data_IF_792471630456
#
_entry.id   IF_792471630456
#
_cell.length_a   1.000
_cell.length_b   1.000
_cell.length_c   1.000
_cell.angle_alpha   90.00
_cell.angle_beta   90.00
_cell.angle_gamma   90.00
#
_symmetry.space_group_name_H-M   'P 1'
#
loop_
_entity.id
_entity.type
_entity.pdbx_description
1 polymer ?
#
# COMPACT_ATOMS: atom_id res chain seq x y z
N UNK A 1 2.14 61.40 -1.71
CA UNK A 1 3.62 60.52 -2.08
C UNK A 1 3.68 59.37 -0.77
N UNK A 2 3.34 58.46 -1.62
CA UNK A 2 3.33 57.15 -1.68
C UNK A 2 4.41 56.34 -0.92
N UNK A 3 4.01 55.29 -0.35
CA UNK A 3 3.45 53.92 -0.85
C UNK A 3 3.98 53.27 0.24
N UNK A 4 2.41 52.53 1.41
CA UNK A 4 2.48 51.48 1.82
C UNK A 4 2.41 50.35 1.06
N UNK A 5 3.31 49.10 1.45
CA UNK A 5 2.81 47.55 0.42
C UNK A 5 2.52 46.54 1.93
N UNK A 6 1.28 46.39 1.66
CA UNK A 6 1.06 45.11 2.40
C UNK A 6 0.73 43.91 1.43
N UNK A 7 1.31 42.79 1.73
CA UNK A 7 1.27 41.41 0.75
C UNK A 7 -0.20 40.97 1.35
N UNK A 8 -1.72 40.80 0.65
CA UNK A 8 -2.64 39.64 1.12
C UNK A 8 -2.15 38.89 0.35
N UNK A 9 -2.31 37.19 0.55
CA UNK A 9 -2.27 36.57 -0.73
C UNK A 9 -3.88 35.80 -0.16
N UNK A 10 -4.58 35.19 -1.68
CA UNK A 10 -5.61 35.09 -1.73
C UNK A 10 -6.07 33.82 -1.64
N UNK A 11 -7.58 33.68 -1.30
CA UNK A 11 -8.34 32.33 -1.17
C UNK A 11 -8.85 32.08 -2.78
N UNK A 12 -8.72 30.45 -2.91
CA UNK A 12 -9.44 30.30 -3.46
C UNK A 12 -10.42 29.18 -3.84
N UNK A 13 -11.75 29.43 -4.33
CA UNK A 13 -12.71 28.28 -3.89
C UNK A 13 -13.75 27.95 -5.21
N UNK A 14 -13.81 26.86 -5.57
CA UNK A 14 -14.64 26.08 -6.71
C UNK A 14 -14.75 26.86 -8.04
N UNK A 15 -15.16 25.61 -9.18
CA UNK A 15 -16.36 25.46 -10.13
C UNK A 15 -16.26 24.36 -10.47
N UNK A 16 -17.05 23.80 -10.63
CA UNK A 16 -17.66 22.60 -11.39
C UNK A 16 -18.24 23.17 -12.98
N UNK A 17 -17.31 22.51 -13.91
CA UNK A 17 -18.44 22.70 -15.28
C UNK A 17 -18.17 21.47 -15.87
N UNK A 18 -19.31 20.83 -16.55
CA UNK A 18 -19.80 19.72 -16.95
C UNK A 18 -20.11 20.17 -18.40
N UNK A 19 -19.36 20.01 -19.66
CA UNK A 19 -19.65 19.68 -20.89
C UNK A 19 -19.76 18.39 -21.76
N UNK A 20 -21.08 17.93 -22.34
CA UNK A 20 -20.99 17.11 -23.38
C UNK A 20 -20.33 17.64 -24.63
N UNK A 21 -20.45 16.49 -25.01
CA UNK A 21 -19.66 17.19 -27.34
C UNK A 21 -20.40 15.45 -27.51
N UNK A 22 -21.36 15.68 -28.30
CA UNK A 22 -21.86 14.85 -29.44
C UNK A 22 -21.22 14.64 -30.09
N UNK A 23 -20.90 13.57 -30.82
CA UNK A 23 -19.86 13.57 -32.15
C UNK A 23 -20.12 12.29 -32.59
N UNK A 24 -20.81 12.23 -33.88
CA UNK A 24 -21.10 10.90 -34.23
C UNK A 24 -20.51 10.86 -35.25
N UNK A 25 -19.28 9.70 -35.45
CA UNK A 25 -18.29 9.76 -36.89
C UNK A 25 -18.72 8.17 -36.76
N UNK A 26 -18.98 8.18 -38.25
CA UNK A 26 -19.48 6.55 -38.91
C UNK A 26 -18.49 5.81 -39.13
N UNK A 27 -17.91 4.92 -38.18
CA UNK A 27 -17.04 3.81 -38.54
C UNK A 27 -18.12 2.77 -37.84
N UNK A 28 -18.17 1.83 -39.28
CA UNK A 28 -18.97 0.56 -39.02
C UNK A 28 -18.21 -0.40 -37.92
N UNK A 29 -18.53 -0.76 -37.23
CA UNK A 29 -18.08 -1.68 -36.32
C UNK A 29 -17.01 -2.79 -36.49
N UNK A 30 -15.37 -2.09 -36.30
CA UNK A 30 -14.41 -3.22 -36.54
C UNK A 30 -15.17 -4.60 -35.62
N UNK A 31 -14.78 -5.61 -36.78
CA UNK A 31 -15.31 -6.99 -35.94
C UNK A 31 -14.56 -7.20 -34.87
N UNK A 32 -15.62 -7.25 -33.92
CA UNK A 32 -15.12 -7.02 -32.13
C UNK A 32 -13.77 -8.61 -32.33
N UNK A 33 -12.80 -8.10 -31.73
CA UNK A 33 -11.98 -9.07 -31.78
C UNK A 33 -12.23 -10.25 -30.53
N UNK A 34 -12.37 -11.44 -30.78
CA UNK A 34 -13.26 -12.51 -29.99
C UNK A 34 -12.42 -12.55 -28.69
N UNK A 35 -13.16 -12.14 -27.90
CA UNK A 35 -12.11 -12.32 -26.62
C UNK A 35 -11.94 -13.21 -26.39
N UNK A 36 -10.67 -13.06 -25.73
CA UNK A 36 -10.13 -14.35 -25.12
C UNK A 36 -11.00 -15.14 -24.65
N UNK A 37 -11.19 -16.86 -24.62
CA UNK A 37 -12.42 -17.19 -23.68
C UNK A 37 -12.10 -17.52 -22.08
N UNK A 38 -13.00 -16.91 -21.20
CA UNK A 38 -12.87 -16.99 -20.11
C UNK A 38 -12.26 -17.48 -19.18
N UNK A 39 -12.59 -19.19 -19.59
CA UNK A 39 -11.50 -19.58 -19.07
C UNK A 39 -9.83 -19.50 -19.12
N UNK A 40 -9.38 -19.46 -20.56
CA UNK A 40 -8.09 -19.38 -20.55
C UNK A 40 -7.42 -18.13 -19.87
N UNK A 41 -8.67 -16.62 -19.45
CA UNK A 41 -7.85 -15.97 -18.58
C UNK A 41 -7.95 -16.54 -17.14
N UNK A 42 -9.25 -17.20 -16.53
CA UNK A 42 -9.30 -17.49 -15.37
C UNK A 42 -8.14 -18.31 -15.01
N UNK A 43 -7.40 -19.64 -16.30
CA UNK A 43 -6.27 -20.33 -16.20
C UNK A 43 -5.51 -19.81 -15.94
N UNK A 44 -4.97 -18.59 -16.60
CA UNK A 44 -3.83 -17.96 -16.91
C UNK A 44 -3.84 -17.03 -15.20
N UNK A 45 -4.94 -16.29 -14.67
CA UNK A 45 -4.57 -15.77 -13.76
C UNK A 45 -4.36 -16.63 -12.59
N UNK A 46 -5.38 -18.04 -12.15
CA UNK A 46 -4.44 -18.74 -11.13
C UNK A 46 -3.16 -19.49 -10.99
N UNK A 47 -2.61 -19.35 -12.38
CA UNK A 47 -1.26 -19.68 -12.94
C UNK A 47 -0.27 -18.72 -11.95
N UNK A 48 -0.58 -17.42 -12.64
CA UNK A 48 -0.09 -16.04 -12.11
C UNK A 48 0.06 -15.81 -10.70
N UNK A 49 -1.05 -16.46 -9.89
CA UNK A 49 -1.17 -16.09 -8.78
C UNK A 49 -0.42 -17.33 -7.76
N UNK A 50 -0.42 -17.81 -8.30
CA UNK A 50 0.56 -19.65 -7.72
C UNK A 50 1.73 -19.34 -8.01
N UNK A 51 2.39 -18.50 -9.18
CA UNK A 51 3.68 -18.49 -9.54
C UNK A 51 4.55 -17.41 -8.57
N UNK A 52 3.39 -16.50 -8.18
CA UNK A 52 3.59 -15.48 -7.63
C UNK A 52 3.28 -14.98 -5.88
N UNK A 53 3.35 -16.17 -5.42
CA UNK A 53 3.04 -16.85 -4.10
C UNK A 53 3.76 -16.14 -3.11
N UNK A 54 5.27 -16.37 -3.59
CA UNK A 54 5.70 -16.10 -2.02
C UNK A 54 6.52 -14.89 -1.83
N UNK A 55 6.73 -14.12 -3.74
CA UNK A 55 6.63 -12.67 -3.37
C UNK A 55 5.42 -11.82 -2.73
N UNK A 56 4.23 -12.56 -3.10
CA UNK A 56 2.83 -11.66 -2.19
C UNK A 56 2.96 -11.40 -0.73
N UNK A 57 3.17 -12.96 -0.10
CA UNK A 57 3.20 -13.45 0.91
C UNK A 57 4.77 -12.53 1.26
N UNK A 58 5.48 -12.78 0.79
CA UNK A 58 6.93 -11.95 1.57
C UNK A 58 6.77 -10.10 1.88
N UNK A 59 6.41 -9.51 0.58
CA UNK A 59 5.53 -8.33 0.88
C UNK A 59 4.54 -7.82 1.71
N UNK A 60 3.68 -9.12 2.17
CA UNK A 60 2.74 -8.76 3.26
C UNK A 60 3.04 -9.12 4.38
N UNK A 61 4.23 -9.84 4.53
CA UNK A 61 4.75 -10.10 6.02
C UNK A 61 5.83 -8.91 6.18
N UNK A 62 6.65 -7.93 5.27
CA UNK A 62 7.13 -6.91 5.26
C UNK A 62 6.54 -6.07 5.81
N UNK A 63 4.74 -5.94 5.21
CA UNK A 63 3.80 -4.45 5.47
C UNK A 63 3.56 -4.90 6.93
N UNK A 64 3.47 -6.25 7.23
CA UNK A 64 2.86 -6.51 8.53
C UNK A 64 3.87 -6.22 9.80
N UNK A 65 5.46 -6.41 9.99
CA UNK A 65 6.52 -6.46 10.18
C UNK A 65 6.60 -4.56 10.40
N UNK A 66 6.35 -3.98 9.84
CA UNK A 66 6.75 -2.38 9.51
C UNK A 66 5.25 -1.73 10.42
N UNK A 67 4.36 -2.37 10.30
CA UNK A 67 2.49 -1.76 10.71
C UNK A 67 2.89 -2.60 12.47
N UNK A 68 3.55 -3.44 12.70
CA UNK A 68 4.14 -3.86 14.43
C UNK A 68 5.10 -3.48 14.86
N UNK A 69 5.92 -2.78 14.32
CA UNK A 69 7.03 -1.78 14.86
C UNK A 69 6.15 -0.50 15.06
N UNK A 70 5.29 0.14 14.00
CA UNK A 70 4.89 1.33 14.13
C UNK A 70 3.84 1.32 15.31
N UNK A 71 3.16 0.22 15.87
CA UNK A 71 2.34 0.01 16.43
C UNK A 71 3.24 0.21 18.18
N UNK A 72 4.54 -0.58 18.32
CA UNK A 72 5.25 -0.26 19.31
C UNK A 72 5.69 0.81 19.68
N UNK A 73 6.15 1.83 18.92
CA UNK A 73 6.53 3.38 18.48
C UNK A 73 5.43 3.62 19.14
N UNK A 74 4.01 3.99 18.41
CA UNK A 74 2.91 4.50 19.10
C UNK A 74 2.75 4.33 20.48
N UNK A 75 2.88 2.82 20.91
CA UNK A 75 2.49 2.69 22.68
C UNK A 75 3.53 3.41 23.28
N UNK A 76 4.97 3.52 23.12
CA UNK A 76 6.29 4.26 23.51
C UNK A 76 5.25 6.10 24.18
N UNK A 77 5.15 5.84 22.69
CA UNK A 77 4.86 7.63 22.05
C UNK A 77 3.85 7.70 23.64
N UNK A 78 2.55 7.16 23.83
CA UNK A 78 1.25 7.23 24.32
C UNK A 78 2.02 7.30 26.00
N UNK A 79 2.91 6.61 26.18
CA UNK A 79 3.57 6.30 27.85
C UNK A 79 3.64 7.75 27.64
N UNK A 80 4.90 8.21 26.70
CA UNK A 80 5.60 9.40 26.61
C UNK A 80 4.52 10.62 27.01
N UNK A 81 3.24 10.66 26.00
CA UNK A 81 2.93 11.60 26.30
C UNK A 81 1.38 11.80 27.64
N UNK A 82 1.51 10.84 28.22
CA UNK A 82 0.72 10.90 29.37
C UNK A 82 2.08 11.14 30.51
N UNK A 83 3.07 10.98 30.52
CA UNK A 83 4.16 11.84 31.51
C UNK A 83 3.66 12.80 31.00
N UNK A 84 4.14 13.66 30.16
CA UNK A 84 4.39 15.04 29.55
C UNK A 84 2.49 15.77 29.96
N UNK A 85 1.38 14.94 29.91
CA UNK A 85 0.15 15.30 30.42
C UNK A 85 0.50 15.02 31.99
N UNK A 86 0.70 14.82 32.85
CA UNK A 86 0.89 14.24 33.99
C UNK A 86 1.74 16.14 34.76
N UNK A 87 2.94 16.26 33.97
CA UNK A 87 3.69 16.90 34.83
C UNK A 87 2.87 18.64 34.15
N UNK A 88 2.23 18.62 33.13
CA UNK A 88 1.88 20.05 32.61
C UNK A 88 0.53 20.13 33.45
N UNK A 89 -0.08 19.41 34.02
CA UNK A 89 -1.16 19.53 34.99
C UNK A 89 -0.57 19.76 36.38
N UNK A 90 0.39 19.20 36.89
CA UNK A 90 1.29 20.13 38.24
C UNK A 90 1.26 21.06 37.94
N UNK A 91 1.91 21.64 36.80
CA UNK A 91 2.16 22.73 36.17
C UNK A 91 1.37 24.10 36.53
N UNK A 92 0.62 23.50 36.04
CA UNK A 92 -0.74 24.35 35.86
C UNK A 92 -1.22 24.63 37.47
N UNK A 93 -1.25 23.46 38.25
CA UNK A 93 -1.81 23.69 39.70
C UNK A 93 -1.06 24.58 40.18
N UNK A 94 0.41 24.33 40.01
CA UNK A 94 1.36 25.26 40.79
C UNK A 94 1.12 26.89 40.52
N UNK A 95 0.88 27.59 38.59
CA UNK A 95 0.56 28.35 38.33
C UNK A 95 -0.76 28.99 38.75
N UNK A 96 -1.44 27.87 39.12
CA UNK A 96 -2.92 28.79 39.72
C UNK A 96 -2.69 28.94 41.30
N UNK A 97 -2.01 28.12 41.84
CA UNK A 97 -1.86 28.42 43.58
C UNK A 97 -0.84 29.84 43.24
N UNK A 98 0.07 30.08 42.60
CA UNK A 98 0.73 31.53 42.45
C UNK A 98 -0.14 32.74 41.97
N UNK A 99 -0.78 32.58 41.07
CA UNK A 99 -1.77 33.29 40.66
C UNK A 99 -2.82 34.04 41.82
N UNK A 100 -3.40 32.98 42.46
CA UNK A 100 -4.14 33.02 43.15
C UNK A 100 -3.58 33.93 44.78
N UNK A 101 -2.34 33.57 44.98
CA UNK A 101 -1.61 33.95 45.91
C UNK A 101 -1.42 35.78 45.59
N UNK A 102 -0.81 35.98 44.24
CA UNK A 102 -0.56 37.03 43.67
C UNK A 102 -1.53 38.14 43.79
N UNK A 103 -2.46 37.92 43.46
CA UNK A 103 -4.11 38.58 43.00
C UNK A 103 -4.72 38.91 44.34
N UNK A 104 -4.24 38.05 45.35
CA UNK A 104 -4.61 38.30 47.22
C UNK A 104 -3.76 39.46 47.48
N UNK A 105 -2.01 39.27 46.95
CA UNK A 105 -1.14 39.95 47.27
C UNK A 105 -1.58 41.63 46.84
N UNK A 106 -1.92 41.42 45.42
CA UNK A 106 -2.56 42.78 45.04
C UNK A 106 -3.56 43.57 45.48
N UNK A 107 -3.97 42.97 46.18
CA UNK A 107 -5.60 43.29 46.71
C UNK A 107 -5.28 43.90 47.73
N UNK A 108 -4.28 43.03 48.58
CA UNK A 108 -4.15 43.59 49.57
C UNK A 108 -3.45 45.06 49.72
N UNK A 109 -2.54 45.62 48.93
CA UNK A 109 -1.49 46.11 48.40
C UNK A 109 -2.70 47.54 48.14
N UNK A 110 -3.39 47.33 46.94
CA UNK A 110 -4.63 48.12 46.93
C UNK A 110 -5.55 48.59 47.83
N UNK A 111 -5.90 47.95 48.99
CA UNK A 111 -6.81 48.36 50.16
C UNK A 111 -5.60 49.41 50.92
N UNK A 112 -4.07 49.09 51.18
CA UNK A 112 -3.96 49.82 52.06
C UNK A 112 -3.20 51.23 51.32
N UNK A 113 -3.23 51.45 49.71
CA UNK A 113 -3.42 52.58 48.98
C UNK A 113 -4.00 53.52 49.60
N UNK A 114 -5.43 52.80 49.40
CA UNK A 114 -6.79 53.53 49.68
C UNK A 114 -6.95 54.18 50.73
N UNK A 115 -6.44 53.31 51.86
CA UNK A 115 -6.23 53.69 53.69
C UNK A 115 -5.48 55.01 53.63
N UNK A 116 -3.85 54.57 53.21
CA UNK A 116 -3.09 55.56 53.76
C UNK A 116 -3.36 57.13 52.57
N UNK A 117 -3.89 57.29 51.48
CA UNK A 117 -4.56 58.18 50.71
C UNK A 117 -5.90 59.17 51.75
N UNK A 118 -6.38 58.05 52.35
CA UNK A 118 -7.91 58.30 53.22
C UNK A 118 -6.98 59.37 54.56
N UNK A 119 -5.99 58.45 55.08
CA UNK A 119 -5.31 59.10 56.46
C UNK A 119 -4.42 60.16 55.65
N UNK A 120 -3.86 60.31 54.72
CA UNK A 120 -3.41 61.54 54.32
C UNK A 120 -4.37 63.01 54.19
N UNK A 121 -5.37 62.62 53.54
CA UNK A 121 -6.77 63.75 53.22
C UNK A 121 -7.13 64.47 55.07
N UNK A 122 -7.52 62.67 55.70
CA UNK A 122 -7.87 63.12 56.87
C UNK A 122 -6.71 64.17 58.06
N UNK A 123 -5.26 63.91 57.52
CA UNK A 123 -4.09 64.97 58.25
C UNK A 123 -3.89 66.03 58.12
N UNK A 124 -4.55 66.01 56.41
CA UNK A 124 -4.51 67.50 55.99
C UNK A 124 -5.68 68.46 56.48
N UNK A 125 -6.54 67.74 56.81
CA UNK A 125 -8.24 68.48 57.01
C UNK A 125 -8.08 68.74 58.84
N UNK A 126 -7.54 68.03 59.45
CA UNK A 126 -7.22 68.32 60.81
C UNK A 126 -6.68 69.52 61.38
N UNK A 127 -6.92 70.57 62.19
CA UNK A 127 -6.90 71.66 63.32
C UNK A 127 -6.57 71.22 64.53
N UNK A 128 -5.28 71.97 65.03
CA UNK A 128 -4.28 73.16 64.35
C UNK A 128 -3.58 72.31 63.33
N UNK A 129 -3.07 72.17 62.40
CA UNK A 129 -2.53 71.67 60.87
C UNK A 129 -0.98 71.54 62.06
N UNK A 130 -0.83 70.11 61.52
CA UNK A 130 0.17 69.33 62.41
C UNK A 130 1.67 69.02 60.87
N UNK A 131 2.61 70.01 60.63
CA UNK A 131 3.37 69.10 59.32
C UNK A 131 4.20 67.91 59.14
N UNK A 132 4.53 67.86 60.33
CA UNK A 132 4.81 66.40 60.78
C UNK A 132 3.94 64.92 60.59
N UNK A 133 2.74 65.38 60.83
CA UNK A 133 1.98 64.22 60.31
C UNK A 133 0.98 64.13 59.14
N UNK A 134 1.49 65.03 58.31
CA UNK A 134 1.41 65.34 56.70
C UNK A 134 1.97 64.51 56.40
N UNK A 135 3.06 65.01 56.46
CA UNK A 135 4.60 64.78 56.11
C UNK A 135 5.06 63.30 56.03
N UNK A 136 4.33 62.03 57.33
CA UNK A 136 4.47 60.96 57.69
C UNK A 136 3.17 60.29 57.06
N UNK A 137 2.44 61.22 56.25
CA UNK A 137 1.34 60.30 55.77
C UNK A 137 1.28 60.46 54.50
N UNK A 138 1.85 61.59 54.10
CA UNK A 138 2.40 61.71 52.60
C UNK A 138 3.71 60.55 52.29
N UNK A 139 4.28 60.41 53.15
CA UNK A 139 5.42 59.28 53.04
C UNK A 139 4.87 57.88 52.84
N UNK A 140 3.69 57.50 53.55
CA UNK A 140 2.96 56.51 53.78
C UNK A 140 2.27 56.06 52.41
N UNK A 141 1.64 57.54 51.69
CA UNK A 141 1.17 56.99 50.43
C UNK A 141 2.24 56.52 49.53
N UNK A 142 3.25 57.29 49.32
CA UNK A 142 4.07 57.00 48.25
C UNK A 142 4.90 55.94 48.61
N UNK A 143 4.74 55.13 49.45
CA UNK A 143 5.65 53.71 50.35
C UNK A 143 4.52 52.54 49.85
N UNK A 144 2.97 53.17 49.94
CA UNK A 144 2.09 52.17 49.48
C UNK A 144 1.99 52.13 47.83
N UNK A 145 2.10 53.12 47.21
CA UNK A 145 2.10 53.17 45.57
C UNK A 145 3.06 52.05 45.06
N UNK A 146 4.15 52.44 46.04
CA UNK A 146 5.25 51.37 45.10
C UNK A 146 4.96 50.12 45.51
N UNK A 147 4.45 49.74 46.71
CA UNK A 147 3.89 48.44 47.04
C UNK A 147 2.61 48.12 46.07
N UNK A 148 1.82 48.78 45.94
CA UNK A 148 0.31 48.55 45.03
C UNK A 148 1.29 48.35 43.54
N UNK A 149 1.91 49.07 43.04
CA UNK A 149 2.68 48.94 41.62
C UNK A 149 3.45 47.39 41.47
N UNK A 150 4.21 47.18 42.35
CA UNK A 150 5.24 45.91 42.48
C UNK A 150 4.06 45.06 42.35
N UNK A 151 3.34 44.71 43.04
CA UNK A 151 2.52 43.74 43.63
C UNK A 151 1.30 43.40 42.45
N UNK A 152 1.21 44.53 41.35
CA UNK A 152 0.31 44.84 40.11
C UNK A 152 1.21 44.09 39.25
N UNK A 153 2.43 43.97 39.09
CA UNK A 153 3.07 43.63 37.71
C UNK A 153 3.31 42.10 38.11
N UNK A 154 3.94 41.61 39.91
CA UNK A 154 3.93 40.25 40.03
C UNK A 154 2.10 39.64 39.93
N UNK A 155 1.36 39.96 40.13
CA UNK A 155 0.45 39.30 39.27
C UNK A 155 -0.39 39.55 37.85
N UNK A 156 0.47 40.36 37.12
CA UNK A 156 -0.25 40.35 35.71
C UNK A 156 0.65 38.90 35.11
N UNK A 157 2.14 39.02 35.81
CA UNK A 157 3.45 37.84 35.47
C UNK A 157 2.75 36.65 36.11
N UNK A 158 2.29 36.76 37.12
CA UNK A 158 1.74 34.93 37.30
C UNK A 158 0.50 34.19 36.67
N UNK A 159 -0.61 35.81 36.52
CA UNK A 159 -1.48 35.42 35.22
C UNK A 159 -1.18 35.05 34.05
N UNK A 160 -0.19 35.79 33.05
CA UNK A 160 0.34 35.24 32.25
C UNK A 160 0.84 33.73 32.10
N UNK A 161 1.63 33.39 33.21
CA UNK A 161 2.29 32.22 33.45
C UNK A 161 1.67 31.17 33.54
N UNK A 162 0.05 31.37 34.32
CA UNK A 162 -1.28 30.24 34.30
C UNK A 162 -1.31 30.27 33.56
N UNK A 163 -2.19 30.93 32.26
CA UNK A 163 -2.46 31.33 31.02
C UNK A 163 -1.55 30.21 30.20
N UNK A 164 -0.18 30.59 30.08
CA UNK A 164 0.66 29.61 29.47
C UNK A 164 0.77 28.15 29.72
N UNK A 165 0.63 27.75 31.01
CA UNK A 165 0.50 26.60 31.80
C UNK A 165 -0.70 25.90 31.10
N UNK A 166 -1.97 27.01 31.59
CA UNK A 166 -3.28 26.32 30.74
C UNK A 166 -3.30 25.73 29.20
N UNK A 167 -2.82 26.42 28.53
CA UNK A 167 -2.16 26.28 26.99
C UNK A 167 -1.50 24.81 26.63
N UNK A 168 -0.29 24.40 27.64
CA UNK A 168 0.41 23.69 27.88
C UNK A 168 -0.24 22.22 28.32
N UNK A 169 -1.00 22.34 29.40
CA UNK A 169 -1.90 21.51 29.46
C UNK A 169 -2.74 20.73 28.50
N UNK A 170 -3.36 21.41 27.78
CA UNK A 170 -4.39 21.12 26.90
C UNK A 170 -3.67 20.71 26.08
N UNK A 171 -2.48 21.10 25.44
CA UNK A 171 -1.92 20.39 24.30
C UNK A 171 -1.10 19.44 24.60
N UNK A 172 -0.87 19.21 25.75
CA UNK A 172 -0.41 17.89 26.15
C UNK A 172 -1.68 16.50 26.34
N UNK A 173 -2.58 17.28 26.92
CA UNK A 173 -3.92 16.02 26.62
C UNK A 173 -4.42 15.85 24.90
N UNK A 174 -4.15 17.01 24.26
CA UNK A 174 -4.59 16.67 22.76
C UNK A 174 -3.52 15.60 22.43
N UNK A 175 -2.18 15.87 22.79
CA UNK A 175 -1.10 14.60 22.38
C UNK A 175 -1.53 13.29 22.93
N UNK A 176 -2.36 13.03 24.02
CA UNK A 176 -2.22 11.66 24.17
C UNK A 176 -3.46 11.41 23.48
N UNK A 177 -4.73 11.91 23.48
CA UNK A 177 -5.58 11.47 22.59
C UNK A 177 -5.07 11.28 20.71
N UNK A 178 -4.25 11.95 20.25
CA UNK A 178 -3.60 11.80 19.19
C UNK A 178 -2.77 10.14 19.01
N UNK A 179 -2.01 10.12 20.02
CA UNK A 179 -0.73 9.09 20.03
C UNK A 179 -1.83 7.71 20.26
N UNK A 180 -3.03 7.78 21.52
CA UNK A 180 -4.24 6.66 21.78
C UNK A 180 -4.62 6.38 20.05
N UNK A 181 -5.34 7.06 18.89
CA UNK A 181 -5.39 7.30 18.15
C UNK A 181 -5.13 6.79 16.90
N UNK A 182 -3.73 6.69 16.93
CA UNK A 182 -2.78 6.84 16.24
C UNK A 182 -2.34 4.75 16.37
N UNK A 183 -2.31 4.44 17.34
CA UNK A 183 -2.27 3.00 18.01
C UNK A 183 -3.58 2.18 17.28
N UNK A 184 -4.40 2.90 17.80
CA UNK A 184 -5.82 2.09 17.38
C UNK A 184 -5.92 1.94 15.79
N UNK A 185 -5.51 2.86 15.28
CA UNK A 185 -5.45 2.75 13.76
C UNK A 185 -4.06 1.75 13.31
N UNK A 186 -3.18 1.98 14.11
CA UNK A 186 -2.17 1.10 13.86
C UNK A 186 -2.75 -0.85 13.99
N UNK A 187 -3.05 -0.90 15.20
CA UNK A 187 -3.92 -1.90 15.60
C UNK A 187 -4.77 -2.41 14.79
N UNK A 188 -5.33 -1.92 13.80
CA UNK A 188 -6.49 -2.19 12.58
C UNK A 188 -6.10 -2.91 11.71
N UNK A 189 -4.82 -1.78 10.93
CA UNK A 189 -4.13 -2.05 10.06
C UNK A 189 -2.79 -3.42 9.94
N UNK A 190 -2.61 -3.84 11.34
CA UNK A 190 -2.04 -5.13 11.74
C UNK A 190 -3.02 -6.10 11.73
N UNK A 191 -4.11 -6.12 12.11
CA UNK A 191 -5.16 -7.00 11.94
C UNK A 191 -5.89 -7.22 10.42
N UNK A 192 -5.55 -6.33 9.67
CA UNK A 192 -6.02 -6.37 8.38
C UNK A 192 -5.37 -6.92 7.34
N UNK A 193 -4.00 -6.61 7.81
CA UNK A 193 -2.61 -7.59 7.08
C UNK A 193 -2.70 -9.05 7.50
N UNK A 194 -2.89 -9.42 8.79
CA UNK A 194 -3.28 -10.69 9.62
C UNK A 194 -4.05 -11.74 8.70
N UNK A 195 -5.21 -11.09 8.61
CA UNK A 195 -6.65 -11.69 7.56
C UNK A 195 -6.02 -11.93 6.31
N UNK A 196 -4.97 -10.67 5.48
CA UNK A 196 -4.56 -10.64 4.57
C UNK A 196 -3.54 -12.02 4.21
N UNK A 197 -2.75 -12.18 4.84
CA UNK A 197 -2.13 -13.18 5.26
C UNK A 197 -2.75 -14.73 5.17
N UNK A 198 -3.40 -15.19 6.22
CA UNK A 198 -4.14 -15.90 5.96
C UNK A 198 -5.20 -16.23 5.39
N UNK A 199 -6.01 -15.47 4.17
CA UNK A 199 -6.62 -14.97 3.20
C UNK A 199 -5.69 -15.89 1.97
N UNK A 200 -4.75 -15.56 1.45
CA UNK A 200 -3.55 -16.07 0.76
C UNK A 200 -4.14 -17.21 0.64
N UNK A 201 -4.65 -17.90 -0.41
CA UNK A 201 -4.53 -19.59 -0.93
C UNK A 201 -2.91 -19.67 -1.29
N UNK A 202 -2.51 -20.83 -0.87
CA UNK A 202 -1.71 -21.52 -1.07
C UNK A 202 -1.87 -22.03 -2.76
N UNK A 203 0.13 -21.62 -2.95
CA UNK A 203 0.52 -22.34 -3.86
C UNK A 203 -0.10 -23.43 -5.03
N UNK A 204 0.00 -24.52 -4.40
CA UNK A 204 -0.34 -25.41 -4.44
C UNK A 204 -1.92 -25.77 -5.05
N UNK A 205 -2.95 -25.09 -4.42
CA UNK A 205 -3.78 -25.56 -4.23
C UNK A 205 -4.51 -24.36 -5.49
N UNK A 206 -4.04 -22.97 -6.11
CA UNK A 206 -4.21 -22.50 -6.97
C UNK A 206 -3.66 -23.00 -8.10
N UNK A 207 -2.36 -23.72 -8.45
CA UNK A 207 -2.12 -24.85 -9.12
C UNK A 207 -3.26 -25.95 -10.17
N UNK A 208 -3.78 -26.41 -8.63
CA UNK A 208 -4.47 -27.39 -8.59
C UNK A 208 -5.77 -26.78 -9.32
N UNK A 209 -6.40 -26.23 -9.14
CA UNK A 209 -7.60 -25.40 -9.99
C UNK A 209 -7.14 -25.05 -11.28
N UNK A 210 -5.63 -24.31 -11.64
CA UNK A 210 -5.71 -24.01 -13.09
C UNK A 210 -5.63 -25.49 -14.14
N UNK A 211 -4.87 -26.59 -13.50
CA UNK A 211 -4.87 -27.63 -13.45
C UNK A 211 -6.20 -28.25 -14.30
N UNK A 212 -6.89 -28.46 -13.13
CA UNK A 212 -8.54 -28.91 -13.42
C UNK A 212 -9.30 -27.77 -14.45
N UNK A 213 -8.77 -26.24 -14.72
CA UNK A 213 -9.23 -25.67 -16.01
C UNK A 213 -9.19 -26.02 -17.58
N UNK A 214 -7.65 -27.38 -17.31
CA UNK A 214 -6.76 -27.28 -18.90
C UNK A 214 -7.53 -27.75 -19.76
N UNK A 215 -8.44 -29.10 -19.88
CA UNK A 215 -9.62 -29.39 -20.83
C UNK A 215 -9.94 -28.70 -21.16
N UNK A 216 -11.07 -27.85 -20.24
CA UNK A 216 -12.35 -27.18 -20.54
C UNK A 216 -11.32 -25.51 -21.75
N UNK A 217 -10.69 -25.52 -20.70
CA UNK A 217 -9.80 -25.00 -21.71
C UNK A 217 -9.16 -24.86 -23.16
N UNK A 218 -8.51 -26.18 -23.40
CA UNK A 218 -8.53 -26.31 -24.67
C UNK A 218 -10.03 -26.42 -25.67
N UNK A 219 -10.99 -26.55 -25.22
CA UNK A 219 -11.90 -27.21 -25.81
C UNK A 219 -12.48 -25.89 -25.97
N UNK A 220 -12.73 -25.01 -24.93
CA UNK A 220 -13.00 -23.21 -25.33
C UNK A 220 -12.03 -22.57 -26.30
N UNK A 221 -10.89 -22.30 -25.96
CA UNK A 221 -9.73 -22.06 -27.02
C UNK A 221 -9.65 -22.47 -28.31
N UNK A 222 -9.95 -23.72 -28.58
CA UNK A 222 -9.68 -24.25 -30.35
C UNK A 222 -10.69 -23.92 -30.80
N UNK A 223 -12.37 -23.84 -30.98
CA UNK A 223 -13.46 -23.09 -31.92
C UNK A 223 -12.70 -21.99 -31.62
N UNK A 224 -12.72 -21.04 -31.43
CA UNK A 224 -12.36 -19.85 -31.27
C UNK A 224 -11.03 -18.83 -31.58
N UNK A 225 -9.62 -19.81 -31.46
CA UNK A 225 -8.30 -19.40 -31.67
C UNK A 225 -7.85 -18.40 -33.14
N UNK A 226 -7.36 -17.64 -32.87
CA UNK A 226 -6.87 -17.05 -34.31
C UNK A 226 -5.05 -17.05 -33.65
N UNK A 227 -4.57 -16.20 -34.41
CA UNK A 227 -2.90 -16.25 -34.66
C UNK A 227 -2.43 -15.22 -34.37
N UNK A 228 -3.65 -14.09 -33.87
CA UNK A 228 -3.19 -13.24 -33.40
C UNK A 228 -3.09 -13.16 -31.65
N UNK A 229 -3.84 -14.63 -31.29
CA UNK A 229 -3.63 -14.89 -29.81
C UNK A 229 -2.52 -15.38 -29.34
N UNK A 230 -1.69 -15.51 -29.98
CA UNK A 230 0.01 -15.64 -29.75
C UNK A 230 0.69 -14.44 -29.73
N UNK A 231 1.40 -14.85 -28.67
CA UNK A 231 3.19 -14.30 -28.15
C UNK A 231 3.82 -14.69 -28.31
N UNK A 232 5.07 -14.09 -28.39
CA UNK A 232 6.59 -14.79 -28.50
C UNK A 232 7.06 -14.51 -26.79
N UNK A 233 7.32 -16.09 -26.41
CA UNK A 233 8.22 -16.08 -25.16
C UNK A 233 10.07 -16.32 -25.84
N UNK A 234 11.09 -15.66 -25.23
CA UNK A 234 12.51 -16.43 -25.87
C UNK A 234 12.47 -16.78 -26.95
N UNK A 235 11.81 -15.97 -28.05
CA UNK A 235 11.77 -16.91 -29.38
C UNK A 235 10.45 -17.99 -29.71
N UNK A 236 9.89 -18.44 -29.07
CA UNK A 236 9.28 -19.68 -28.37
C UNK A 236 7.35 -18.93 -29.05
N UNK A 237 6.80 -19.01 -30.18
CA UNK A 237 5.77 -18.77 -30.16
C UNK A 237 4.73 -19.26 -29.45
N UNK A 238 3.53 -18.93 -28.39
CA UNK A 238 2.51 -19.58 -27.67
C UNK A 238 1.20 -18.52 -27.60
N UNK A 239 -0.08 -19.46 -27.22
CA UNK A 239 -1.05 -18.38 -26.73
C UNK A 239 -0.50 -17.94 -25.79
N UNK A 240 -1.21 -16.50 -25.60
CA UNK A 240 -1.05 -15.14 -24.66
C UNK A 240 -1.60 -16.00 -23.19
N UNK A 241 -2.26 -16.83 -23.34
CA UNK A 241 -2.85 -17.36 -21.94
C UNK A 241 -1.57 -18.40 -21.11
N UNK A 242 -0.23 -18.98 -21.64
CA UNK A 242 0.32 -19.50 -20.89
C UNK A 242 1.89 -18.78 -21.11
N UNK A 243 1.92 -17.81 -21.73
CA UNK A 243 2.74 -16.69 -21.86
C UNK A 243 4.09 -16.59 -20.63
N UNK A 244 3.01 -16.52 -19.71
CA UNK A 244 3.79 -16.20 -18.54
C UNK A 244 4.59 -17.47 -17.39
N UNK A 245 3.20 -18.46 -17.58
CA UNK A 245 3.73 -20.07 -17.22
C UNK A 245 5.19 -20.37 -18.08
N UNK A 246 5.18 -20.39 -19.36
CA UNK A 246 6.38 -20.48 -19.97
C UNK A 246 7.25 -19.34 -19.48
N UNK A 247 7.48 -18.59 -19.73
CA UNK A 247 8.08 -17.41 -19.03
C UNK A 247 9.29 -17.87 -18.03
N UNK A 248 8.27 -17.91 -16.78
CA UNK A 248 8.77 -18.14 -15.47
C UNK A 248 9.49 -19.87 -15.28
N UNK A 249 9.12 -20.85 -15.79
CA UNK A 249 9.08 -22.10 -16.30
C UNK A 249 10.82 -22.31 -17.08
N UNK A 250 10.89 -21.11 -18.12
CA UNK A 250 12.30 -20.80 -18.60
C UNK A 250 13.09 -20.28 -17.89
N UNK A 251 12.76 -19.27 -17.38
CA UNK A 251 13.99 -18.27 -15.91
C UNK A 251 14.01 -19.41 -15.37
N UNK A 252 13.03 -19.83 -14.37
CA UNK A 252 13.77 -20.64 -13.50
C UNK A 252 14.54 -22.10 -13.45
N UNK A 253 14.34 -22.62 -14.77
CA UNK A 253 15.63 -23.49 -15.77
C UNK A 253 16.65 -23.21 -15.75
N UNK A 254 16.65 -22.05 -16.04
CA UNK A 254 17.51 -21.56 -16.10
C UNK A 254 18.93 -20.90 -14.94
N UNK A 255 17.79 -20.42 -14.04
CA UNK A 255 18.03 -20.19 -12.59
C UNK A 255 18.61 -21.96 -12.06
N UNK A 256 18.40 -22.71 -12.56
CA UNK A 256 19.00 -23.89 -11.73
C UNK A 256 20.43 -24.87 -12.56
N UNK A 257 20.87 -23.79 -13.66
CA UNK A 257 21.66 -24.12 -14.60
C UNK A 257 20.98 -24.95 -15.54
N UNK A 258 19.84 -25.47 -15.55
CA UNK A 258 19.55 -25.86 -17.16
C UNK A 258 18.99 -25.00 -18.60
N UNK A 259 19.74 -25.15 -19.43
CA UNK A 259 19.32 -24.26 -20.45
C UNK A 259 18.04 -25.45 -21.27
N UNK A 260 17.11 -24.57 -21.23
CA UNK A 260 15.79 -25.13 -21.87
C UNK A 260 14.93 -24.42 -23.07
N UNK A 261 14.76 -24.86 -24.53
CA UNK A 261 13.95 -23.49 -25.28
C UNK A 261 13.33 -24.50 -26.03
N UNK A 262 12.39 -24.12 -27.00
CA UNK A 262 12.04 -25.09 -27.69
C UNK A 262 10.91 -24.36 -29.22
N UNK A 263 10.18 -25.52 -29.81
CA UNK A 263 9.23 -24.65 -30.91
C UNK A 263 7.69 -24.83 -29.88
N UNK A 264 6.99 -23.31 -30.14
CA UNK A 264 5.46 -23.50 -29.70
C UNK A 264 4.32 -23.87 -30.42
N UNK A 265 3.53 -22.57 -31.27
CA UNK A 265 2.50 -22.52 -31.66
C UNK A 265 2.90 -22.87 -33.43
N UNK A 266 1.94 -23.49 -34.08
CA UNK A 266 2.36 -24.01 -35.58
C UNK A 266 0.88 -24.32 -36.34
N UNK A 267 1.26 -23.63 -37.46
CA UNK A 267 -0.66 -23.83 -38.23
C UNK A 267 -0.88 -25.10 -38.45
N UNK A 268 -2.51 -25.31 -38.59
CA UNK A 268 -2.71 -26.53 -39.28
C UNK A 268 -2.53 -26.89 -40.87
N UNK A 269 -1.83 -25.83 -41.54
CA UNK A 269 -0.91 -26.37 -42.73
C UNK A 269 -0.17 -27.11 -42.03
N UNK A 270 1.07 -26.44 -41.73
CA UNK A 270 1.86 -27.08 -41.28
C UNK A 270 2.13 -28.20 -40.43
N UNK A 271 0.86 -28.34 -39.73
CA UNK A 271 0.44 -29.64 -39.15
C UNK A 271 0.19 -30.95 -40.64
N UNK A 272 -0.50 -30.82 -41.97
CA UNK A 272 -1.22 -31.34 -42.70
C UNK A 272 0.45 -31.84 -43.65
N UNK A 273 1.30 -30.75 -43.67
CA UNK A 273 2.81 -31.04 -44.02
C UNK A 273 3.76 -31.67 -43.57
N UNK A 274 3.31 -31.49 -42.17
CA UNK A 274 4.47 -32.62 -40.98
C UNK A 274 3.87 -33.96 -41.00
N UNK A 275 2.53 -34.19 -41.47
CA UNK A 275 2.00 -35.87 -41.51
C UNK A 275 2.65 -36.21 -42.57
N UNK A 276 3.15 -35.28 -43.88
CA UNK A 276 3.23 -36.17 -45.25
C UNK A 276 4.81 -36.54 -44.98
N UNK A 277 5.29 -35.40 -44.10
CA UNK A 277 6.81 -35.65 -44.03
C UNK A 277 7.16 -36.88 -43.18
N UNK A 278 6.52 -36.97 -42.10
CA UNK A 278 6.37 -37.93 -41.39
C UNK A 278 5.85 -39.29 -41.82
N UNK A 279 5.31 -39.74 -42.73
CA UNK A 279 4.99 -40.80 -43.89
C UNK A 279 3.96 -41.22 -42.76
N UNK A 280 2.72 -40.10 -42.39
CA UNK A 280 1.62 -40.92 -42.07
C UNK A 280 1.12 -41.78 -43.28
N UNK A 281 0.10 -42.74 -42.83
CA UNK A 281 -0.42 -43.60 -44.00
C UNK A 281 -2.06 -42.91 -44.67
N UNK A 282 -2.44 -41.81 -43.88
CA UNK A 282 -3.36 -40.87 -44.46
C UNK A 282 -3.30 -39.90 -43.24
N UNK A 283 -3.49 -38.26 -44.32
CA UNK A 283 -3.11 -37.35 -43.30
C UNK A 283 -4.25 -37.09 -42.46
N UNK A 284 -5.39 -37.44 -42.18
CA UNK A 284 -6.83 -36.89 -41.53
C UNK A 284 -7.08 -38.14 -40.24
N UNK A 285 -7.09 -39.33 -40.81
CA UNK A 285 -7.83 -40.46 -39.86
C UNK A 285 -6.40 -41.43 -39.41
N UNK A 286 -5.34 -41.54 -39.89
CA UNK A 286 -4.79 -42.57 -39.35
C UNK A 286 -3.87 -42.06 -37.78
N UNK A 287 -3.63 -42.84 -36.75
CA UNK A 287 -3.41 -42.39 -35.65
C UNK A 287 -1.75 -42.03 -35.51
N UNK A 288 -1.75 -41.34 -34.76
CA UNK A 288 -0.23 -40.50 -34.24
C UNK A 288 0.46 -42.20 -34.62
N UNK A 289 0.57 -42.32 -33.71
CA UNK A 289 1.40 -43.59 -33.63
C UNK A 289 1.67 -44.59 -35.24
N UNK A 290 0.80 -44.18 -35.72
CA UNK A 290 1.07 -44.97 -37.20
C UNK A 290 2.05 -44.00 -38.21
N UNK A 291 2.53 -42.92 -37.51
CA UNK A 291 3.27 -42.21 -38.57
C UNK A 291 4.53 -42.68 -38.15
N UNK A 292 6.10 -42.50 -39.21
CA UNK A 292 7.24 -42.66 -38.61
C UNK A 292 7.70 -42.04 -37.42
N UNK A 293 7.22 -40.34 -37.19
CA UNK A 293 7.48 -39.68 -36.26
C UNK A 293 5.71 -39.36 -35.68
N UNK A 294 5.70 -39.93 -34.55
CA UNK A 294 4.24 -39.51 -33.97
C UNK A 294 4.12 -38.28 -34.49
N UNK A 295 2.78 -38.01 -34.68
CA UNK A 295 2.42 -36.53 -35.43
C UNK A 295 0.93 -36.59 -34.73
N UNK A 296 0.19 -35.88 -34.14
CA UNK A 296 -1.18 -35.39 -34.07
C UNK A 296 -2.16 -35.24 -35.55
N UNK A 297 -3.17 -35.52 -35.99
CA UNK A 297 -4.10 -35.15 -36.39
C UNK A 297 -4.17 -33.86 -36.68
N UNK A 298 -4.32 -33.12 -38.19
CA UNK A 298 -4.95 -32.11 -38.12
C UNK A 298 -5.76 -31.24 -37.53
N UNK A 299 -5.75 -30.09 -36.85
CA UNK A 299 -7.34 -29.95 -35.51
C UNK A 299 -7.11 -30.21 -34.61
N UNK A 300 -6.35 -31.51 -34.24
CA UNK A 300 -6.29 -31.94 -32.88
C UNK A 300 -4.81 -31.47 -32.20
N UNK A 301 -4.00 -31.32 -32.48
CA UNK A 301 -2.72 -30.50 -32.30
C UNK A 301 -3.06 -29.28 -31.06
N UNK A 302 -2.49 -29.31 -30.03
CA UNK A 302 -2.34 -28.60 -29.01
C UNK A 302 -1.46 -26.99 -29.57
N UNK A 303 -0.27 -27.73 -30.49
CA UNK A 303 0.32 -26.36 -31.01
C UNK A 303 -0.41 -25.75 -32.18
N UNK A 304 -1.17 -25.97 -32.79
CA UNK A 304 -2.28 -25.39 -33.69
C UNK A 304 -3.03 -24.40 -32.64
N UNK A 305 -3.35 -24.28 -31.56
CA UNK A 305 -3.90 -23.20 -30.88
C UNK A 305 -2.51 -22.83 -29.97
N UNK A 306 -1.42 -23.04 -29.80
CA UNK A 306 -0.43 -22.56 -28.83
C UNK A 306 -0.38 -22.75 -27.51
N UNK A 307 -0.88 -23.86 -27.03
CA UNK A 307 -1.08 -24.25 -25.86
C UNK A 307 -0.19 -25.68 -25.72
N UNK A 308 0.58 -25.94 -26.52
CA UNK A 308 1.89 -26.89 -26.42
C UNK A 308 3.25 -25.92 -26.97
N UNK A 309 4.50 -27.17 -26.30
CA UNK A 309 5.73 -26.65 -26.48
C UNK A 309 6.87 -27.94 -26.26
N UNK A 310 7.34 -27.58 -27.91
CA UNK A 310 8.61 -29.44 -27.89
C UNK A 310 9.42 -28.46 -27.32
N UNK A 311 10.25 -29.21 -26.31
CA UNK A 311 11.42 -28.56 -25.60
C UNK A 311 12.86 -29.06 -26.30
N UNK A 312 13.49 -27.84 -26.33
CA UNK A 312 14.76 -28.63 -26.42
C UNK A 312 16.16 -27.89 -25.97
N UNK A 313 17.13 -28.37 -25.72
CA UNK A 313 18.16 -28.72 -24.72
C UNK A 313 19.30 -28.38 -25.52
N UNK A 314 20.32 -27.34 -25.45
CA UNK A 314 21.90 -26.90 -26.49
C UNK A 314 21.51 -27.28 -27.81
N UNK A 315 19.99 -26.60 -28.58
CA UNK A 315 20.43 -26.73 -29.63
C UNK A 315 19.23 -27.80 -30.31
N UNK A 316 19.20 -28.98 -29.37
CA UNK A 316 18.94 -30.81 -29.71
C UNK A 316 17.68 -30.74 -29.02
N UNK A 317 16.54 -31.36 -29.48
CA UNK A 317 15.44 -32.62 -29.12
C UNK A 317 16.03 -33.06 -27.93
N UNK A 318 15.14 -33.18 -26.91
CA UNK A 318 15.64 -33.88 -25.32
C UNK A 318 14.79 -35.08 -25.80
N UNK A 319 15.47 -35.68 -24.61
CA UNK A 319 15.14 -37.19 -24.64
C UNK A 319 15.26 -37.37 -23.12
N UNK A 320 14.26 -39.11 -22.50
CA UNK A 320 13.99 -38.67 -21.15
C UNK A 320 15.18 -38.74 -20.38
N UNK A 321 16.60 -39.21 -20.80
CA UNK A 321 17.90 -39.46 -20.57
C UNK A 321 18.16 -38.06 -19.87
N UNK A 322 17.88 -36.90 -20.89
CA UNK A 322 18.78 -35.20 -20.54
C UNK A 322 18.69 -34.91 -19.27
N UNK A 323 19.22 -34.16 -18.86
CA UNK A 323 18.66 -33.28 -17.88
C UNK A 323 18.37 -32.29 -17.67
N UNK A 324 17.52 -31.39 -18.96
CA UNK A 324 16.43 -31.11 -19.27
C UNK A 324 15.19 -31.54 -18.83
N UNK A 325 15.36 -32.94 -19.48
CA UNK A 325 14.05 -33.85 -19.35
C UNK A 325 13.45 -34.05 -17.64
N UNK A 326 14.69 -34.29 -17.34
CA UNK A 326 14.73 -34.45 -16.02
C UNK A 326 13.99 -33.53 -14.69
N UNK A 327 14.87 -32.72 -14.90
CA UNK A 327 14.29 -31.08 -14.66
C UNK A 327 12.72 -30.77 -15.02
N UNK A 328 12.50 -30.82 -15.97
CA UNK A 328 11.04 -30.16 -16.33
C UNK A 328 10.17 -31.62 -15.91
N UNK A 329 10.47 -32.89 -15.57
CA UNK A 329 9.87 -34.06 -14.98
C UNK A 329 9.18 -33.74 -13.29
N UNK A 330 10.54 -32.83 -12.82
CA UNK A 330 10.37 -32.86 -11.47
C UNK A 330 9.14 -31.15 -11.30
N UNK A 331 9.62 -30.40 -12.10
CA UNK A 331 9.23 -28.94 -12.09
C UNK A 331 8.20 -28.33 -12.71
N UNK A 332 8.01 -29.34 -13.81
CA UNK A 332 6.90 -28.22 -14.97
C UNK A 332 5.85 -28.18 -14.90
N UNK A 333 5.04 -29.45 -14.05
CA UNK A 333 3.55 -29.27 -13.12
C UNK A 333 3.33 -27.95 -12.62
N UNK A 334 4.27 -27.19 -11.83
CA UNK A 334 4.12 -26.20 -11.07
C UNK A 334 4.32 -24.95 -12.33
N UNK A 335 4.39 -24.74 -13.26
CA UNK A 335 4.03 -23.79 -13.96
C UNK A 335 2.74 -24.40 -15.18
N UNK A 336 2.01 -25.46 -14.85
CA UNK A 336 0.90 -25.90 -15.36
C UNK A 336 1.37 -26.58 -16.95
N UNK A 337 2.50 -26.92 -16.99
CA UNK A 337 2.90 -28.06 -17.67
C UNK A 337 2.82 -29.35 -17.56
N UNK A 338 2.39 -30.44 -18.51
CA UNK A 338 2.43 -31.64 -18.40
C UNK A 338 2.82 -32.17 -19.57
N UNK A 339 4.08 -33.46 -19.40
CA UNK A 339 4.23 -34.46 -20.42
C UNK A 339 3.45 -34.99 -21.02
N UNK A 340 3.38 -35.23 -22.53
CA UNK A 340 2.80 -36.52 -23.26
C UNK A 340 3.96 -37.72 -22.99
N UNK A 341 3.69 -38.59 -22.38
CA UNK A 341 4.55 -39.83 -22.02
C UNK A 341 5.63 -40.53 -22.94
N UNK A 342 4.92 -40.46 -24.17
CA UNK A 342 5.53 -40.99 -25.52
C UNK A 342 6.68 -40.06 -26.32
N UNK A 343 6.63 -38.99 -25.53
CA UNK A 343 7.13 -37.52 -25.99
C UNK A 343 7.78 -36.81 -25.40
N UNK A 344 9.04 -36.93 -24.87
CA UNK A 344 9.63 -36.70 -23.69
C UNK A 344 10.05 -34.83 -24.04
N UNK A 345 9.80 -34.80 -25.54
CA UNK A 345 10.05 -32.87 -25.53
C UNK A 345 9.04 -32.39 -25.46
N UNK A 346 7.67 -33.09 -25.85
CA UNK A 346 6.67 -32.13 -25.68
C UNK A 346 6.02 -32.18 -24.20
N UNK A 347 5.70 -30.93 -24.19
CA UNK A 347 4.99 -30.23 -22.67
C UNK A 347 3.69 -29.52 -23.23
N UNK A 348 2.87 -29.88 -22.55
CA UNK A 348 1.20 -28.55 -22.77
C UNK A 348 0.70 -28.60 -22.04
N UNK A 349 -0.37 -28.03 -21.32
CA UNK A 349 -1.74 -27.45 -20.48
C UNK A 349 -2.34 -29.37 -19.82
N UNK A 350 -2.59 -30.33 -20.95
CA UNK A 350 -2.95 -31.29 -20.94
C UNK A 350 -2.22 -32.37 -20.94
N UNK A 351 -1.27 -32.57 -21.54
CA UNK A 351 -0.24 -33.58 -21.77
C UNK A 351 -0.36 -34.30 -23.23
N UNK A 352 -1.39 -33.30 -23.83
CA UNK A 352 -1.84 -34.29 -25.11
C UNK A 352 -2.81 -33.81 -25.57
#
# INVERSE_FOLDING_TARGET
MTTRQRTLQKSAAAAIIALAATGSALGGPAPAQAAVPKVATRWSSLMYRSLTHDVQLKGLRTTLAGQQAAVRKGTAEVAAAEKAQRGARVTLADATSTNTRAQSRYTKARKALTAAKQSLTTASKRKPRSTVVVGRANRAVVAATKTATAQKALAQKAATALAAAGKASRGAAARVEQANAAVESGRAAVSKSQKAIAALPAAATLAGQAASLSDDMVAQVRPAFRTTDTTKVYGVTVHRAISYTLKRMIDDARADGVQISGGGFRTKERQIQLRTINGCPDVWTAPASSCRVPTAIPGRSLHEIGLAVDISSGGRTISSKTAAFTWLKANAREYGFVNLPSEAWHWSVTGG
#
